data_IF_461061083109
#
_entry.id   IF_461061083109
#
_cell.length_a   1.000
_cell.length_b   1.000
_cell.length_c   1.000
_cell.angle_alpha   90.00
_cell.angle_beta   90.00
_cell.angle_gamma   90.00
#
_symmetry.space_group_name_H-M   'P 1'
#
loop_
_entity.id
_entity.type
_entity.pdbx_description
1 polymer ?
#
# COMPACT_ATOMS: atom_id res chain seq x y z
N UNK A 1 4.33 -31.06 11.36
CA UNK A 1 3.33 -29.85 12.23
C UNK A 1 2.02 -30.09 12.72
N UNK A 2 2.13 -29.92 13.68
CA UNK A 2 0.76 -30.42 14.55
C UNK A 2 -0.36 -29.18 14.32
N UNK A 3 -1.43 -29.55 13.20
CA UNK A 3 -2.11 -28.40 12.89
C UNK A 3 -2.84 -27.37 13.52
N UNK A 4 -3.20 -27.61 15.14
CA UNK A 4 -3.62 -27.21 16.51
C UNK A 4 -2.36 -26.06 16.66
N UNK A 5 -0.87 -26.06 16.31
CA UNK A 5 -0.26 -25.73 16.31
C UNK A 5 0.55 -24.76 15.61
N UNK A 6 0.01 -24.98 14.42
CA UNK A 6 0.39 -24.43 13.14
C UNK A 6 -0.85 -22.95 13.18
N UNK A 7 -2.12 -23.19 13.66
CA UNK A 7 -3.06 -22.32 13.58
C UNK A 7 -3.31 -21.46 15.00
N UNK A 8 -2.32 -21.78 16.08
CA UNK A 8 -2.63 -21.25 16.99
C UNK A 8 -1.21 -20.57 17.90
N UNK A 9 -0.13 -20.83 17.39
CA UNK A 9 1.52 -19.90 17.23
C UNK A 9 2.18 -19.82 16.09
N UNK A 10 2.35 -18.60 15.99
CA UNK A 10 3.16 -18.05 14.80
C UNK A 10 3.68 -16.95 15.20
N UNK A 11 5.27 -17.07 14.61
CA UNK A 11 6.50 -15.64 15.24
C UNK A 11 7.45 -16.55 16.04
N UNK A 12 7.70 -15.77 17.04
CA UNK A 12 8.82 -16.00 17.59
C UNK A 12 8.43 -16.03 19.20
N UNK A 13 9.01 -16.65 19.96
CA UNK A 13 8.54 -16.87 21.46
C UNK A 13 9.66 -15.71 22.00
N UNK A 14 9.45 -14.60 22.55
CA UNK A 14 10.29 -13.93 23.03
C UNK A 14 9.90 -13.63 24.59
N UNK A 15 11.29 -13.79 25.34
CA UNK A 15 11.22 -13.59 26.95
C UNK A 15 10.29 -12.61 27.43
N UNK A 16 9.21 -12.37 28.30
CA UNK A 16 8.46 -11.34 28.54
C UNK A 16 7.14 -11.22 27.78
N UNK A 17 6.55 -12.06 26.86
CA UNK A 17 6.01 -11.90 26.26
C UNK A 17 4.50 -13.17 26.38
N UNK A 18 3.03 -13.10 26.03
CA UNK A 18 2.62 -14.56 26.51
C UNK A 18 2.29 -14.82 25.48
N UNK A 19 2.58 -14.50 24.17
CA UNK A 19 2.45 -15.11 22.96
C UNK A 19 3.47 -14.84 21.97
N UNK A 20 3.72 -15.90 20.93
CA UNK A 20 4.29 -15.57 19.93
C UNK A 20 4.09 -14.35 19.34
N UNK A 21 5.27 -13.15 18.81
CA UNK A 21 5.38 -12.41 18.80
C UNK A 21 6.33 -12.16 17.25
N UNK A 22 6.32 -10.87 16.76
CA UNK A 22 6.69 -10.60 15.27
C UNK A 22 7.57 -9.17 15.16
N UNK A 23 8.37 -8.91 15.22
CA UNK A 23 9.36 -7.42 15.25
C UNK A 23 8.20 -6.31 14.42
N UNK A 24 7.34 -5.88 14.41
CA UNK A 24 6.79 -4.96 13.78
C UNK A 24 7.83 -4.03 12.50
N UNK A 25 9.04 -3.46 13.27
CA UNK A 25 9.81 -2.96 12.36
C UNK A 25 10.66 -3.59 11.37
N UNK A 26 10.57 -4.98 11.73
CA UNK A 26 11.13 -5.67 10.23
C UNK A 26 10.21 -5.93 9.36
N UNK A 27 8.30 -6.28 9.92
CA UNK A 27 7.49 -5.95 8.56
C UNK A 27 7.16 -5.17 8.20
N UNK A 28 7.41 -3.69 8.74
CA UNK A 28 7.28 -2.52 7.92
C UNK A 28 8.41 -1.79 7.29
N UNK A 29 9.67 -2.84 7.55
CA UNK A 29 11.12 -2.38 6.73
C UNK A 29 10.44 -3.11 5.04
N UNK A 30 9.99 -4.52 5.10
CA UNK A 30 10.19 -5.37 4.23
C UNK A 30 8.89 -4.61 3.67
N UNK A 31 7.93 -4.00 3.49
CA UNK A 31 6.49 -3.72 2.96
C UNK A 31 7.15 -3.10 2.34
N UNK A 32 8.32 -1.83 3.20
CA UNK A 32 8.62 -0.40 2.26
C UNK A 32 9.42 -0.98 1.07
N UNK A 33 10.33 -2.39 1.29
CA UNK A 33 11.06 -2.79 0.38
C UNK A 33 10.43 -3.40 -0.52
N UNK A 34 9.07 -3.94 -0.55
CA UNK A 34 8.49 -4.56 -1.50
C UNK A 34 7.56 -3.63 -2.36
N UNK A 35 6.67 -2.20 -1.84
CA UNK A 35 6.54 -1.23 -1.99
C UNK A 35 7.37 -0.50 -3.04
N UNK A 36 8.95 -0.42 -3.03
CA UNK A 36 9.93 0.46 -4.05
C UNK A 36 10.29 -0.67 -4.70
N UNK A 37 10.11 -1.85 -4.76
CA UNK A 37 10.27 -2.50 -5.80
C UNK A 37 9.06 -2.84 -6.82
N UNK A 38 7.77 -2.85 -6.53
CA UNK A 38 6.67 -2.46 -7.18
C UNK A 38 6.59 -1.05 -8.19
N UNK A 39 6.74 -0.07 -6.68
CA UNK A 39 6.73 1.06 -7.89
C UNK A 39 7.54 1.48 -9.10
N UNK A 40 9.00 0.31 -8.82
CA UNK A 40 9.74 0.73 -10.35
C UNK A 40 9.52 -0.53 -11.07
N UNK A 41 8.49 -1.57 -10.95
CA UNK A 41 8.26 -2.50 -11.52
C UNK A 41 6.67 -2.06 -12.46
N UNK A 42 6.15 -1.03 -11.73
CA UNK A 42 4.82 -0.29 -12.39
C UNK A 42 5.62 0.29 -13.66
N UNK A 43 6.24 1.44 -12.99
CA UNK A 43 7.44 2.49 -14.09
C UNK A 43 8.03 1.98 -15.50
N UNK A 44 8.43 0.88 -15.00
CA UNK A 44 9.51 -0.22 -16.04
C UNK A 44 8.50 -0.84 -16.98
N UNK A 45 7.26 -1.78 -16.26
CA UNK A 45 6.72 -2.77 -16.99
C UNK A 45 5.87 -1.88 -17.26
N UNK A 46 5.30 -0.45 -16.94
CA UNK A 46 4.18 0.04 -18.30
C UNK A 46 5.02 0.78 -18.67
N UNK A 47 5.82 1.73 -18.19
CA UNK A 47 7.05 3.05 -18.65
C UNK A 47 7.59 2.65 -20.21
N UNK A 48 7.88 1.21 -20.13
CA UNK A 48 9.31 0.55 -20.64
C UNK A 48 8.84 -0.38 -21.51
N UNK A 49 7.54 -1.07 -21.43
CA UNK A 49 6.53 -2.14 -22.21
C UNK A 49 7.79 -3.31 -21.51
N UNK A 50 8.64 -3.67 -20.19
CA UNK A 50 9.60 -4.37 -19.72
C UNK A 50 9.10 -5.58 -18.82
N UNK A 51 7.58 -6.88 -19.46
CA UNK A 51 7.06 -7.47 -19.02
C UNK A 51 7.95 -8.57 -18.32
N UNK A 52 9.00 -8.71 -18.37
CA UNK A 52 9.62 -9.95 -17.44
C UNK A 52 9.54 -9.34 -15.94
N UNK A 53 10.37 -8.24 -16.02
CA UNK A 53 10.26 -7.29 -15.15
C UNK A 53 9.35 -7.53 -14.13
N UNK A 54 7.84 -7.43 -14.40
CA UNK A 54 7.10 -7.50 -13.87
C UNK A 54 6.41 -9.11 -13.54
N UNK A 55 6.90 -10.16 -14.59
CA UNK A 55 6.83 -11.04 -14.03
C UNK A 55 7.39 -12.14 -12.98
N UNK A 56 8.24 -11.31 -12.73
CA UNK A 56 9.79 -11.60 -11.75
C UNK A 56 9.36 -11.10 -10.61
N UNK A 57 8.59 -10.05 -10.83
CA UNK A 57 8.45 -9.03 -9.39
C UNK A 57 7.09 -9.95 -8.67
N UNK A 58 6.36 -9.82 -9.53
CA UNK A 58 5.17 -10.68 -9.05
C UNK A 58 5.00 -11.92 -8.75
N UNK A 59 5.71 -12.82 -9.33
CA UNK A 59 5.88 -14.20 -8.72
C UNK A 59 6.73 -14.05 -7.75
N UNK A 60 7.67 -13.28 -7.26
CA UNK A 60 8.83 -13.38 -6.30
C UNK A 60 7.57 -12.66 -5.31
N UNK A 61 6.52 -12.05 -4.91
CA UNK A 61 5.76 -11.32 -3.94
C UNK A 61 4.71 -12.21 -4.09
N UNK A 62 4.05 -12.84 -4.68
CA UNK A 62 3.05 -13.94 -4.44
C UNK A 62 4.43 -15.28 -3.39
N UNK A 63 5.11 -15.49 -3.94
CA UNK A 63 6.04 -16.59 -3.08
C UNK A 63 6.50 -16.08 -1.56
N UNK A 64 6.55 -14.92 -1.93
CA UNK A 64 7.22 -13.79 -0.92
C UNK A 64 6.34 -13.86 0.48
N UNK A 65 4.78 -13.82 0.33
CA UNK A 65 3.61 -13.82 1.17
C UNK A 65 3.43 -15.13 1.46
N UNK A 66 3.37 -15.93 0.32
CA UNK A 66 3.34 -17.50 0.81
C UNK A 66 4.32 -18.19 1.69
N UNK A 67 6.07 -17.92 1.79
CA UNK A 67 6.70 -18.27 3.15
C UNK A 67 6.28 -17.50 4.35
N UNK A 68 6.10 -16.47 4.09
CA UNK A 68 5.42 -15.83 5.43
C UNK A 68 4.52 -16.20 6.03
N UNK A 69 3.20 -16.29 5.12
CA UNK A 69 1.97 -17.32 5.64
C UNK A 69 2.42 -18.68 6.51
N UNK A 70 3.10 -19.41 5.80
CA UNK A 70 4.22 -20.69 6.54
C UNK A 70 4.89 -20.40 7.69
N UNK A 71 6.11 -19.46 7.48
CA UNK A 71 6.36 -19.04 8.33
C UNK A 71 7.46 -17.84 8.13
N UNK A 72 7.30 -16.89 9.06
CA UNK A 72 8.00 -15.23 9.11
C UNK A 72 9.64 -15.41 8.67
N UNK A 73 10.14 -16.72 9.12
CA UNK A 73 11.23 -17.11 9.27
C UNK A 73 11.98 -17.29 8.02
N UNK A 74 11.72 -17.63 6.90
CA UNK A 74 11.88 -18.14 5.41
C UNK A 74 11.48 -17.23 4.09
N UNK A 75 10.75 -15.70 4.99
CA UNK A 75 10.50 -15.21 3.88
C UNK A 75 12.12 -14.17 3.70
N UNK A 76 12.07 -14.18 1.98
CA UNK A 76 12.97 -13.58 1.42
C UNK A 76 13.29 -12.10 2.34
N UNK A 77 11.85 -11.41 1.86
CA UNK A 77 12.41 -9.85 2.14
C UNK A 77 11.95 -9.57 3.66
N UNK A 78 11.61 -10.70 4.38
CA UNK A 78 11.58 -10.37 6.16
C UNK A 78 13.20 -10.56 6.34
N UNK A 79 13.65 -11.36 5.68
CA UNK A 79 14.96 -11.89 5.95
C UNK A 79 16.23 -10.34 5.55
N UNK A 80 15.76 -9.98 4.34
CA UNK A 80 16.02 -8.54 3.90
C UNK A 80 15.74 -7.75 5.11
N UNK A 81 15.09 -7.51 5.05
CA UNK A 81 14.41 -5.94 6.27
C UNK A 81 15.15 -6.36 7.59
N UNK A 82 14.82 -7.52 8.13
CA UNK A 82 15.79 -8.01 9.34
C UNK A 82 17.02 -7.47 9.60
N UNK A 83 17.91 -8.13 7.88
CA UNK A 83 19.09 -7.10 7.89
C UNK A 83 19.71 -5.67 7.82
N UNK A 84 18.33 -5.20 7.42
CA UNK A 84 18.31 -3.21 7.18
C UNK A 84 18.30 -3.09 8.79
N UNK A 85 17.06 -3.72 9.67
CA UNK A 85 16.87 -2.81 10.84
C UNK A 85 17.30 -3.81 11.69
N UNK A 86 18.49 -4.34 11.90
CA UNK A 86 19.13 -5.04 12.96
C UNK A 86 19.31 -4.25 14.60
N UNK A 87 20.34 -3.46 14.06
CA UNK A 87 20.48 -2.47 15.04
C UNK A 87 19.44 -1.33 15.58
N UNK A 88 18.19 -1.75 15.26
CA UNK A 88 16.83 -0.91 15.85
C UNK A 88 16.54 -1.57 17.21
N UNK A 89 16.33 -0.92 18.23
CA UNK A 89 15.68 -1.40 19.07
C UNK A 89 13.90 -2.36 19.00
N UNK A 90 13.62 -3.54 18.55
CA UNK A 90 12.73 -3.85 18.05
C UNK A 90 11.62 -3.66 18.67
N UNK A 91 10.23 -3.93 18.05
CA UNK A 91 9.12 -3.41 18.29
C UNK A 91 7.93 -4.52 18.30
N UNK A 92 7.53 -5.34 18.97
CA UNK A 92 7.29 -6.81 18.87
C UNK A 92 5.88 -6.46 19.03
N UNK A 93 4.85 -6.89 18.29
CA UNK A 93 3.80 -7.45 18.09
C UNK A 93 2.74 -8.87 18.24
N UNK A 94 1.50 -9.28 18.12
CA UNK A 94 0.96 -10.31 18.04
C UNK A 94 1.31 -11.02 17.25
N UNK A 95 1.95 -12.28 16.49
CA UNK A 95 2.15 -12.83 15.33
C UNK A 95 1.10 -12.86 14.60
N UNK A 96 -0.61 -13.70 15.03
CA UNK A 96 -1.42 -14.23 14.82
C UNK A 96 -1.85 -12.83 13.90
N UNK A 97 -2.23 -11.55 14.19
CA UNK A 97 -2.78 -10.58 13.57
C UNK A 97 -2.12 -10.50 12.13
N UNK A 98 -0.46 -10.47 12.19
CA UNK A 98 -0.35 -10.45 11.08
C UNK A 98 0.35 -11.51 10.06
N UNK A 99 -0.05 -12.68 10.99
CA UNK A 99 -0.04 -13.72 9.97
C UNK A 99 -1.43 -13.70 8.89
N UNK A 100 -2.55 -13.27 9.70
CA UNK A 100 -4.18 -12.67 8.94
C UNK A 100 -3.95 -11.91 7.71
N UNK A 101 -3.19 -10.66 8.48
CA UNK A 101 -2.67 -9.61 7.15
C UNK A 101 -1.74 -10.11 6.09
N UNK A 102 -1.19 -11.23 6.04
CA UNK A 102 -0.55 -11.85 5.15
C UNK A 102 -0.47 -12.52 4.60
N UNK A 103 -1.92 -13.50 5.13
CA UNK A 103 -3.02 -14.35 4.69
C UNK A 103 -3.84 -13.57 3.27
N UNK A 104 -4.09 -12.34 3.54
CA UNK A 104 -4.97 -10.82 2.93
C UNK A 104 -4.06 -10.89 1.78
N UNK A 105 -2.64 -10.48 2.03
CA UNK A 105 -2.05 -10.00 0.74
C UNK A 105 -1.81 -11.06 0.16
N UNK A 106 -1.78 -12.27 0.06
CA UNK A 106 -1.57 -13.99 -0.64
C UNK A 106 -2.49 -13.74 -1.04
N UNK A 107 -3.60 -13.63 -0.82
CA UNK A 107 -5.05 -14.11 -1.65
C UNK A 107 -5.07 -12.85 -2.42
N UNK A 108 -4.95 -11.73 -2.32
CA UNK A 108 -4.99 -10.55 -3.36
C UNK A 108 -3.76 -11.03 -4.74
N UNK A 109 -2.66 -11.21 -4.09
CA UNK A 109 -1.77 -11.47 -4.83
C UNK A 109 -2.08 -12.22 -5.93
N UNK A 110 -2.90 -13.72 -5.54
CA UNK A 110 -2.89 -14.52 -6.40
C UNK A 110 -4.07 -14.77 -7.82
N UNK A 111 -4.40 -13.47 -7.92
CA UNK A 111 -5.10 -13.62 -9.39
C UNK A 111 -4.08 -12.69 -10.00
N UNK A 112 -3.20 -11.55 -9.20
CA UNK A 112 -2.15 -11.25 -9.96
C UNK A 112 -1.22 -12.23 -10.65
N UNK A 113 -0.77 -13.34 -9.51
CA UNK A 113 -0.15 -14.22 -10.20
C UNK A 113 -0.74 -14.91 -11.40
N UNK A 114 -2.09 -15.32 -11.64
CA UNK A 114 -2.88 -15.81 -12.83
C UNK A 114 -2.41 -14.66 -14.33
N UNK A 115 -3.23 -13.10 -13.61
CA UNK A 115 -3.52 -12.52 -14.92
C UNK A 115 -2.45 -11.83 -15.42
N UNK A 116 -0.96 -11.64 -14.69
CA UNK A 116 0.25 -11.22 -15.27
C UNK A 116 1.64 -12.53 -15.24
N UNK A 117 1.55 -13.33 -14.58
CA UNK A 117 2.72 -13.95 -14.97
C UNK A 117 2.35 -15.47 -15.80
N UNK A 118 1.07 -15.64 -15.53
CA UNK A 118 0.49 -17.17 -16.31
C UNK A 118 0.21 -16.83 -17.52
N UNK A 119 -1.03 -15.81 -17.34
CA UNK A 119 -1.54 -15.44 -18.74
C UNK A 119 -1.22 -13.82 -18.84
N UNK A 120 -0.21 -13.52 -20.14
CA UNK A 120 -0.22 -12.06 -19.80
C UNK A 120 -1.49 -10.76 -20.79
N UNK A 121 -2.18 -10.64 -19.25
CA UNK A 121 -3.25 -9.51 -20.11
C UNK A 121 -3.35 -8.44 -19.18
N UNK A 122 -3.08 -7.15 -19.61
CA UNK A 122 -2.95 -6.31 -18.94
C UNK A 122 -3.96 -5.42 -19.22
N UNK A 123 -4.80 -5.20 -18.32
CA UNK A 123 -6.27 -4.69 -18.44
C UNK A 123 -6.54 -3.50 -16.83
N UNK A 124 -6.55 -2.19 -17.64
CA UNK A 124 -7.10 -1.09 -16.47
C UNK A 124 -7.65 -1.79 -15.16
N UNK A 125 -8.54 -2.39 -14.60
CA UNK A 125 -8.96 -2.63 -13.33
C UNK A 125 -7.98 -4.24 -12.79
N UNK A 126 -7.10 -4.59 -13.84
CA UNK A 126 -6.16 -5.49 -12.82
C UNK A 126 -4.69 -4.65 -12.67
N UNK A 127 -4.39 -3.44 -13.28
CA UNK A 127 -3.43 -2.42 -12.73
C UNK A 127 -4.21 -2.01 -11.77
N UNK A 128 -5.04 -1.81 -11.27
CA UNK A 128 -5.60 -1.19 -10.17
C UNK A 128 -5.91 -2.00 -8.96
N UNK A 129 -5.66 -2.98 -9.18
CA UNK A 129 -5.75 -4.32 -7.70
C UNK A 129 -4.25 -4.40 -7.31
N UNK A 130 -3.15 -4.22 -8.27
CA UNK A 130 -2.11 -3.75 -7.91
C UNK A 130 -1.59 -2.42 -7.50
N UNK A 131 -2.38 -1.40 -7.85
CA UNK A 131 -2.08 -0.11 -7.00
C UNK A 131 -2.66 -0.10 -5.84
N UNK A 132 -4.04 -1.26 -5.48
CA UNK A 132 -4.08 -1.32 -4.36
C UNK A 132 -3.26 -1.71 -3.35
N UNK A 133 -2.96 -2.78 -3.72
CA UNK A 133 -1.90 -3.95 -2.83
C UNK A 133 -0.27 -3.03 -2.67
N UNK A 134 0.10 -2.39 -3.30
CA UNK A 134 1.44 -1.48 -3.48
C UNK A 134 0.69 -0.47 -2.42
N UNK A 135 -0.55 -0.02 -1.96
CA UNK A 135 -1.13 1.57 -1.33
C UNK A 135 -1.32 0.74 0.14
N UNK A 136 -1.76 -0.16 0.35
CA UNK A 136 -1.78 -0.85 1.72
C UNK A 136 -0.01 -1.54 1.88
N UNK A 137 0.89 -1.80 1.37
CA UNK A 137 2.13 -1.77 1.57
C UNK A 137 2.64 -0.45 2.20
N UNK A 138 2.60 0.39 1.65
CA UNK A 138 3.11 2.00 1.78
C UNK A 138 2.22 2.27 2.55
N UNK A 139 1.11 2.18 3.29
CA UNK A 139 0.09 2.44 4.83
C UNK A 139 0.92 1.68 5.35
N UNK A 140 0.92 0.53 5.45
CA UNK A 140 1.81 -0.26 6.71
C UNK A 140 3.86 0.35 6.68
N UNK A 141 4.28 0.58 5.60
CA UNK A 141 5.67 0.80 5.96
C UNK A 141 5.75 2.11 6.55
N UNK A 142 4.68 2.94 6.20
CA UNK A 142 5.11 4.89 5.98
C UNK A 142 4.64 5.33 6.73
N UNK A 143 3.12 4.43 7.42
CA UNK A 143 2.62 5.30 8.47
C UNK A 143 2.19 3.92 10.01
N UNK A 144 3.02 2.70 9.47
CA UNK A 144 2.45 2.01 10.44
C UNK A 144 1.25 1.43 10.46
N UNK A 145 0.72 2.03 9.55
CA UNK A 145 -0.87 1.30 9.42
C UNK A 145 -1.53 0.19 8.62
N UNK A 146 -1.68 -1.27 9.31
CA UNK A 146 -1.37 -2.43 8.59
C UNK A 146 -3.03 -2.81 8.67
N UNK A 147 -3.76 -2.41 7.78
CA UNK A 147 -5.23 -2.47 7.23
C UNK A 147 -5.60 -4.22 7.56
N UNK A 148 -4.82 -5.09 7.18
CA UNK A 148 -5.02 -6.01 7.63
C UNK A 148 -5.56 -6.23 8.99
N UNK A 149 -4.15 -6.05 10.22
CA UNK A 149 -4.68 -6.04 11.53
C UNK A 149 -5.81 -5.73 11.74
N UNK A 150 -6.49 -4.19 11.15
CA UNK A 150 -7.88 -3.44 11.49
C UNK A 150 -8.52 -4.65 11.17
N UNK A 151 -8.98 -5.35 10.58
CA UNK A 151 -9.68 -6.31 9.97
C UNK A 151 -9.84 -7.27 10.88
N UNK A 152 -8.78 -7.93 11.17
CA UNK A 152 -8.58 -9.18 12.38
C UNK A 152 -9.18 -8.40 13.48
N UNK A 153 -8.54 -7.44 14.11
CA UNK A 153 -9.53 -6.70 15.55
C UNK A 153 -10.80 -6.46 15.38
N UNK A 154 -11.80 -6.17 14.01
CA UNK A 154 -12.66 -5.82 14.21
C UNK A 154 -13.85 -7.05 13.98
N UNK A 155 -13.09 -8.23 13.44
CA UNK A 155 -13.47 -9.55 13.41
C UNK A 155 -13.67 -10.36 14.77
N UNK A 156 -12.57 -10.23 15.47
CA UNK A 156 -12.18 -10.63 17.01
C UNK A 156 -12.83 -10.54 17.57
N UNK A 157 -13.18 -8.92 17.59
CA UNK A 157 -13.64 -8.16 18.83
C UNK A 157 -13.08 -7.98 19.80
N UNK A 158 -11.62 -8.07 20.06
CA UNK A 158 -10.74 -8.43 21.07
C UNK A 158 -9.80 -7.45 21.04
N UNK A 159 -9.15 -6.47 21.71
CA UNK A 159 -7.71 -5.94 21.60
C UNK A 159 -6.75 -6.79 21.29
N UNK A 160 -6.31 -7.25 20.22
CA UNK A 160 -5.32 -7.98 20.04
C UNK A 160 -4.19 -7.63 20.89
N UNK A 161 -3.36 -8.40 21.21
CA UNK A 161 -2.42 -8.41 22.35
C UNK A 161 -0.88 -8.08 21.84
N UNK A 162 -0.18 -6.92 22.28
CA UNK A 162 0.98 -5.93 21.80
C UNK A 162 0.52 -5.55 20.57
N UNK A 163 0.27 -4.32 20.60
CA UNK A 163 -0.46 -3.57 19.52
C UNK A 163 0.76 -3.13 19.36
N UNK A 164 0.81 -3.11 17.40
CA UNK A 164 1.77 -1.87 16.71
C UNK A 164 2.27 -0.33 16.87
N UNK A 165 3.35 -0.40 17.56
CA UNK A 165 3.38 1.28 18.27
C UNK A 165 3.09 1.24 19.47
N UNK A 166 2.83 0.81 20.46
CA UNK A 166 1.99 0.62 21.85
C UNK A 166 0.75 1.28 21.67
N UNK A 167 -0.34 1.44 20.67
CA UNK A 167 -1.20 1.95 20.54
C UNK A 167 -2.25 1.67 21.91
N UNK A 168 -2.32 0.86 22.28
CA UNK A 168 -2.90 -0.14 23.25
C UNK A 168 -2.33 0.09 24.85
N UNK A 169 -1.25 0.84 24.65
CA UNK A 169 -0.49 1.46 26.47
C UNK A 169 -0.80 2.89 26.24
N UNK A 170 -1.07 3.51 25.36
CA UNK A 170 -1.21 5.38 25.06
C UNK A 170 -2.20 5.57 25.41
N UNK A 171 -2.75 6.03 26.80
CA UNK A 171 -3.45 6.67 27.24
C UNK A 171 -3.76 8.19 27.13
N UNK A 172 -2.07 8.29 27.19
CA UNK A 172 -2.06 10.11 27.35
C UNK A 172 -1.14 10.64 25.79
N UNK A 173 -1.82 11.37 25.46
CA UNK A 173 -0.35 12.47 24.62
C UNK A 173 0.03 13.08 24.67
N UNK A 174 1.46 12.67 24.51
CA UNK A 174 2.89 13.46 25.26
C UNK A 174 2.35 14.78 24.74
N UNK A 175 2.84 15.77 25.11
CA UNK A 175 2.75 17.36 25.14
C UNK A 175 3.61 17.82 23.34
N UNK A 176 4.07 16.73 22.93
CA UNK A 176 4.79 17.21 20.93
C UNK A 176 4.07 16.80 20.78
N UNK A 177 3.05 15.83 20.99
CA UNK A 177 1.65 15.12 19.98
C UNK A 177 0.48 16.17 19.45
N UNK A 178 0.87 17.56 20.57
CA UNK A 178 -0.26 18.49 20.76
C UNK A 178 0.01 19.41 19.68
N UNK A 179 -1.10 19.75 19.27
CA UNK A 179 -1.06 21.06 17.68
C UNK A 179 -0.89 22.16 18.86
N UNK A 180 -0.05 22.99 18.31
CA UNK A 180 -0.44 24.46 19.05
C UNK A 180 -1.50 25.12 17.75
N UNK A 181 -2.21 26.27 18.09
CA UNK A 181 -3.50 26.67 17.14
C UNK A 181 -2.72 27.07 15.97
N UNK A 182 -1.51 27.61 15.87
CA UNK A 182 -0.89 28.03 14.57
C UNK A 182 -0.51 26.58 13.64
N UNK A 183 0.35 25.81 14.37
CA UNK A 183 0.46 24.21 14.00
C UNK A 183 -0.45 23.86 13.01
N UNK A 184 -1.76 23.90 14.05
CA UNK A 184 -3.16 23.38 13.11
C UNK A 184 -3.28 24.03 11.73
N UNK A 185 -3.21 25.90 12.05
CA UNK A 185 -3.57 26.63 10.44
C UNK A 185 -2.69 25.91 9.47
N UNK A 186 -1.38 26.14 9.84
CA UNK A 186 0.01 25.62 8.88
C UNK A 186 -0.46 24.34 8.34
N UNK A 187 -0.51 23.27 9.24
CA UNK A 187 -1.31 21.54 8.32
C UNK A 187 -2.31 21.91 7.42
N UNK A 188 -3.20 22.77 8.36
CA UNK A 188 -4.80 22.84 7.35
C UNK A 188 -4.36 23.52 6.22
N UNK A 189 -3.45 24.58 5.93
CA UNK A 189 -2.96 25.60 4.78
C UNK A 189 -2.73 24.37 3.68
N UNK A 190 -1.35 23.64 4.26
CA UNK A 190 -0.20 22.94 3.58
C UNK A 190 -1.29 22.18 2.93
N UNK A 191 -2.01 21.15 3.55
CA UNK A 191 -3.20 20.31 3.28
C UNK A 191 -4.15 21.13 1.96
N UNK A 192 -5.04 21.64 2.18
CA UNK A 192 -5.98 22.81 1.32
C UNK A 192 -5.08 23.24 0.00
N UNK A 193 -3.75 23.74 -0.10
CA UNK A 193 -2.80 23.97 -0.89
C UNK A 193 -2.44 23.11 -1.87
N UNK A 194 -1.89 21.98 -1.17
CA UNK A 194 -1.67 20.78 -2.08
C UNK A 194 -3.14 19.64 -2.64
N UNK A 195 -4.38 20.00 -2.18
CA UNK A 195 -5.90 19.66 -2.82
C UNK A 195 -6.04 20.38 -4.07
N UNK A 196 -5.38 21.74 -3.89
CA UNK A 196 -5.93 22.55 -4.92
C UNK A 196 -5.19 22.55 -6.03
N UNK A 197 -3.37 22.54 -5.51
CA UNK A 197 -2.87 22.29 -6.89
C UNK A 197 -3.20 21.20 -7.20
N UNK A 198 -3.25 19.93 -6.95
CA UNK A 198 -3.56 18.77 -7.23
C UNK A 198 -4.84 19.20 -8.59
N UNK A 199 -5.80 19.51 -7.89
CA UNK A 199 -7.18 19.91 -9.01
C UNK A 199 -6.70 20.76 -9.69
N UNK A 200 -5.74 21.54 -9.75
CA UNK A 200 -5.90 22.83 -10.58
C UNK A 200 -4.79 22.17 -11.62
N UNK A 201 -3.69 21.09 -11.04
CA UNK A 201 -3.04 20.49 -12.18
C UNK A 201 -3.49 19.07 -12.95
N UNK A 202 -5.02 18.95 -12.78
CA UNK A 202 -5.52 17.49 -13.31
C UNK A 202 -6.10 18.62 -14.14
N UNK A 203 -7.04 19.88 -13.84
CA UNK A 203 -7.79 20.84 -14.68
C UNK A 203 -7.62 21.23 -15.70
N UNK A 204 -5.71 21.45 -15.45
CA UNK A 204 -5.53 22.06 -16.71
C UNK A 204 -4.42 21.22 -17.60
N UNK A 205 -4.39 20.06 -17.25
CA UNK A 205 -3.22 19.19 -18.20
C UNK A 205 -4.04 18.46 -19.36
N UNK A 206 -3.65 18.83 -20.28
CA UNK A 206 -4.62 17.68 -21.06
C UNK A 206 -4.39 16.38 -21.33
N UNK A 207 -4.88 15.05 -20.63
CA UNK A 207 -4.62 13.94 -20.23
C UNK A 207 -4.67 13.06 -21.87
N UNK A 208 -3.30 12.82 -21.86
CA UNK A 208 -2.46 11.86 -22.75
C UNK A 208 -3.12 10.33 -22.51
N UNK A 209 -3.49 10.05 -21.33
CA UNK A 209 -4.05 8.25 -20.92
C UNK A 209 -5.83 8.58 -20.54
N UNK A 210 -6.30 7.05 -20.60
CA UNK A 210 -7.37 6.94 -20.21
C UNK A 210 -7.82 7.24 -18.90
N UNK A 211 -6.75 6.92 -18.00
CA UNK A 211 -6.92 7.47 -16.69
C UNK A 211 -6.96 8.93 -16.23
N UNK A 212 -6.04 9.67 -17.15
CA UNK A 212 -6.28 11.07 -16.92
C UNK A 212 -7.60 11.80 -17.42
N UNK A 213 -7.72 10.86 -18.74
CA UNK A 213 -9.37 11.31 -18.81
C UNK A 213 -10.36 11.35 -18.08
N UNK A 214 -10.74 9.97 -17.40
CA UNK A 214 -11.57 9.66 -16.85
C UNK A 214 -11.47 10.36 -15.37
N UNK A 215 -10.40 10.97 -14.68
CA UNK A 215 -10.02 12.18 -13.86
C UNK A 215 -10.44 13.43 -14.04
N UNK A 216 -10.21 13.77 -15.06
CA UNK A 216 -10.32 14.55 -15.81
C UNK A 216 -12.37 15.20 -16.11
N UNK A 217 -12.64 14.28 -16.18
CA UNK A 217 -13.75 14.40 -16.50
C UNK A 217 -14.92 14.20 -15.58
N UNK A 218 -14.00 13.18 -14.26
CA UNK A 218 -14.42 13.15 -12.76
C UNK A 218 -14.43 14.54 -12.07
N UNK A 219 -13.61 15.47 -12.32
CA UNK A 219 -12.71 16.82 -11.50
C UNK A 219 -13.64 17.43 -11.92
N UNK A 220 -14.05 18.04 -13.17
CA UNK A 220 -14.90 19.15 -14.32
C UNK A 220 -16.55 19.11 -13.89
N UNK A 221 -17.06 19.89 -13.86
CA UNK A 221 -18.14 20.16 -13.92
C UNK A 221 -18.77 20.22 -14.94
N UNK A 222 -19.94 19.57 -15.81
CA UNK A 222 -20.68 19.34 -16.79
C UNK A 222 -20.60 20.81 -17.47
N UNK A 223 -20.67 21.53 -16.88
CA UNK A 223 -21.17 22.69 -17.94
C UNK A 223 -19.28 23.20 -18.08
N UNK A 224 -18.16 23.00 -17.58
CA UNK A 224 -16.61 22.99 -17.95
C UNK A 224 -16.21 22.22 -18.44
N UNK A 225 -17.22 20.81 -18.91
CA UNK A 225 -16.53 19.69 -20.20
C UNK A 225 -17.13 20.66 -21.26
N UNK A 226 -18.74 20.85 -21.67
CA UNK A 226 -18.99 22.15 -22.70
C UNK A 226 -18.28 22.86 -23.37
N UNK A 227 -17.63 23.59 -22.31
CA UNK A 227 -16.93 24.77 -22.82
C UNK A 227 -15.51 24.24 -23.60
N UNK A 228 -14.76 23.16 -22.95
CA UNK A 228 -13.52 22.97 -23.64
C UNK A 228 -14.21 21.93 -24.65
N UNK A 229 -15.52 21.21 -25.01
CA UNK A 229 -15.16 20.33 -26.02
C UNK A 229 -15.99 21.87 -27.24
N UNK A 230 -16.80 22.80 -26.52
CA UNK A 230 -16.88 24.14 -27.87
C UNK A 230 -15.57 24.38 -28.29
N UNK A 231 -14.33 24.77 -27.43
CA UNK A 231 -13.01 25.02 -27.90
C UNK A 231 -12.36 23.75 -28.65
N UNK A 232 -12.35 22.85 -28.35
CA UNK A 232 -11.64 21.69 -29.56
C UNK A 232 -12.66 21.68 -30.88
N UNK A 233 -13.54 21.87 -30.71
CA UNK A 233 -14.55 21.86 -31.69
C UNK A 233 -14.07 23.37 -32.65
N UNK A 234 -14.56 24.37 -32.09
CA UNK A 234 -13.82 25.50 -33.12
C UNK A 234 -12.26 25.91 -33.01
N UNK A 235 -11.67 24.67 -32.21
CA UNK A 235 -10.36 24.89 -32.64
C UNK A 235 -9.72 23.91 -34.11
N UNK A 236 -10.47 23.05 -33.98
CA UNK A 236 -11.05 21.93 -34.97
C UNK A 236 -11.23 22.90 -36.50
N UNK A 237 -11.91 23.41 -36.83
CA UNK A 237 -12.99 23.82 -37.49
C UNK A 237 -11.00 25.42 -38.26
N UNK A 238 -11.20 26.05 -37.20
CA UNK A 238 -9.86 27.09 -37.10
C UNK A 238 -8.82 26.17 -37.90
N UNK A 239 -8.35 24.61 -37.95
CA UNK A 239 -7.29 24.46 -38.43
C UNK A 239 -7.74 23.35 -39.93
N UNK A 240 -8.86 23.32 -39.67
CA UNK A 240 -9.37 22.83 -41.39
C UNK A 240 -10.05 24.08 -42.69
N UNK A 241 -9.59 25.52 -42.00
CA UNK A 241 -9.91 26.86 -42.80
C UNK A 241 -8.29 26.36 -43.35
N UNK A 242 -7.44 26.28 -43.21
CA UNK A 242 -5.97 26.28 -44.04
C UNK A 242 -5.79 25.32 -44.72
#
# INVERSE_FOLDING_TARGET
>A
MNLKRFLGEYGEKVPGYDTTVINEREARAAAGLLFMLGMIVIFVGIGYNHIIVARVYLAFLFLDFFARVISPKYSPSLLLAKFIVRNQKPDYTGGMQKRFAWMLGWFISFPMMYWFVLHWDITFYKVLICVLCLSLMFLESAFSICVGCMIYKAIKREDPQYCPGGVCEIKQKDPIQRFNPVQTIIAILTFIGLLAGIYLFLAKTESKTFFGEFLHELVLTKAQLQQEEEKKIAQEFENEDF
#
